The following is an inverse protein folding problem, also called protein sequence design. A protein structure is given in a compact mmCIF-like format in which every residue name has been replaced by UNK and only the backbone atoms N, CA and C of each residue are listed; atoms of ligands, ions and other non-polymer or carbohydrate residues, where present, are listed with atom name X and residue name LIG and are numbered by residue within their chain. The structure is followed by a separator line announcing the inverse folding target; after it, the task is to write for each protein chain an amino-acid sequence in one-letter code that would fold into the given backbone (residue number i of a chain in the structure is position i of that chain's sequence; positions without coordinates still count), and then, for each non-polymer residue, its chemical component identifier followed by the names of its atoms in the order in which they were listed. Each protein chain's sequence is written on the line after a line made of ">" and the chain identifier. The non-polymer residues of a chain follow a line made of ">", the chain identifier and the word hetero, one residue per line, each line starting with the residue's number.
data_IF_794143034426
#
_entry.id   IF_794143034426
#
_cell.length_a   1.000
_cell.length_b   1.000
_cell.length_c   1.000
_cell.angle_alpha   90.00
_cell.angle_beta   90.00
_cell.angle_gamma   90.00
#
_symmetry.space_group_name_H-M   'P 1'
#
loop_
_entity.id
_entity.type
_entity.pdbx_description
1 polymer ?
#
# COMPACT_ATOMS: atom_id res chain seq x y z
N UNK A 1 -19.12 8.95 17.69
CA UNK A 1 -19.49 10.20 17.36
C UNK A 1 -18.91 9.96 15.81
N UNK A 2 -17.77 9.93 15.69
CA UNK A 2 -16.84 10.01 14.22
C UNK A 2 -17.76 9.19 13.21
N UNK A 3 -18.82 8.02 13.04
CA UNK A 3 -19.28 7.06 12.22
C UNK A 3 -20.60 7.93 12.08
N UNK A 4 -21.49 8.81 13.06
CA UNK A 4 -22.39 9.23 12.62
C UNK A 4 -22.61 10.31 11.75
N UNK A 5 -21.37 11.24 11.88
CA UNK A 5 -20.61 12.47 10.92
C UNK A 5 -20.52 12.25 9.92
N UNK A 6 -19.48 11.19 9.75
CA UNK A 6 -19.40 10.03 7.95
C UNK A 6 -20.63 9.52 7.19
N UNK A 7 -21.84 9.85 8.20
CA UNK A 7 -22.83 8.81 7.61
C UNK A 7 -23.75 9.84 7.17
N UNK A 8 -23.92 11.03 7.29
CA UNK A 8 -24.40 12.20 7.51
C UNK A 8 -24.15 13.08 6.02
N UNK A 9 -22.45 13.01 6.04
CA UNK A 9 -21.25 13.16 4.84
C UNK A 9 -21.85 12.70 3.67
N UNK A 10 -21.60 11.48 4.09
CA UNK A 10 -22.02 10.57 2.60
C UNK A 10 -23.45 10.53 2.23
N UNK A 11 -24.77 10.70 2.98
CA UNK A 11 -25.73 10.90 2.51
C UNK A 11 -26.08 12.68 1.67
N UNK A 12 -25.00 13.51 1.86
CA UNK A 12 -25.28 15.00 1.56
C UNK A 12 -24.18 15.16 -0.33
N UNK A 13 -23.42 13.94 -0.65
CA UNK A 13 -22.85 13.64 -2.01
C UNK A 13 -24.19 13.37 -2.88
N UNK A 14 -24.47 14.11 -3.63
CA UNK A 14 -24.74 13.89 -4.62
C UNK A 14 -24.72 12.35 -5.51
N UNK A 15 -25.54 11.74 -5.92
CA UNK A 15 -25.25 10.60 -6.80
C UNK A 15 -25.08 11.14 -8.14
N UNK A 16 -24.10 11.20 -8.53
CA UNK A 16 -23.87 12.24 -10.10
C UNK A 16 -23.13 10.81 -10.93
N UNK A 17 -24.23 10.78 -12.07
CA UNK A 17 -22.99 9.59 -12.73
C UNK A 17 -21.75 10.51 -13.13
N UNK A 18 -20.84 9.62 -13.34
CA UNK A 18 -19.49 9.68 -13.85
C UNK A 18 -19.47 10.27 -14.92
N UNK A 19 -18.94 11.13 -15.07
CA UNK A 19 -18.90 11.76 -16.73
C UNK A 19 -17.56 11.04 -17.08
N UNK A 20 -17.48 11.14 -18.39
CA UNK A 20 -16.59 10.61 -19.52
C UNK A 20 -14.70 10.94 -18.56
N UNK A 21 -14.87 11.68 -17.98
CA UNK A 21 -13.24 12.05 -17.45
C UNK A 21 -12.68 11.44 -16.06
N UNK A 22 -14.31 11.09 -15.52
CA UNK A 22 -14.24 10.43 -14.45
C UNK A 22 -13.70 8.85 -15.06
N UNK A 23 -14.90 8.37 -16.12
CA UNK A 23 -14.33 6.78 -16.10
C UNK A 23 -12.86 6.69 -17.00
N UNK A 24 -12.44 8.06 -17.75
CA UNK A 24 -11.16 7.49 -17.89
C UNK A 24 -10.26 7.40 -17.18
N UNK A 25 -10.47 8.46 -16.00
CA UNK A 25 -9.51 8.50 -15.10
C UNK A 25 -9.46 6.85 -14.25
N UNK A 26 -10.52 6.42 -14.10
CA UNK A 26 -11.09 4.80 -13.29
C UNK A 26 -10.28 3.52 -14.34
N UNK A 27 -10.24 4.26 -15.17
CA UNK A 27 -9.37 2.93 -16.28
C UNK A 27 -7.82 3.45 -16.29
N UNK A 28 -7.38 4.43 -16.34
CA UNK A 28 -5.78 4.68 -15.94
C UNK A 28 -5.98 4.18 -14.65
N UNK A 29 -6.35 4.25 -13.74
CA UNK A 29 -6.11 3.85 -12.35
C UNK A 29 -6.06 2.20 -12.08
N UNK A 30 -6.92 1.64 -13.37
CA UNK A 30 -7.24 -0.09 -13.30
C UNK A 30 -6.22 -0.56 -14.03
N UNK A 31 -5.08 -0.06 -14.88
CA UNK A 31 -4.26 -0.11 -15.29
C UNK A 31 -2.97 -0.75 -14.81
N UNK A 32 -2.63 -1.20 -14.00
CA UNK A 32 -1.68 -2.07 -13.07
C UNK A 32 -0.53 -1.24 -13.24
N UNK A 33 -0.76 -0.12 -12.50
CA UNK A 33 0.60 0.66 -12.43
C UNK A 33 0.86 -0.33 -10.64
N UNK A 34 2.13 -0.36 -10.84
CA UNK A 34 2.96 -1.33 -10.16
C UNK A 34 2.71 -1.28 -8.23
N UNK A 35 1.85 -2.67 -7.96
CA UNK A 35 1.54 -2.52 -6.59
C UNK A 35 2.54 -2.38 -5.40
N UNK A 36 3.93 -2.90 -6.22
CA UNK A 36 4.98 -2.53 -4.84
C UNK A 36 5.28 -3.73 -4.38
N UNK A 37 5.01 -4.93 -4.07
CA UNK A 37 4.34 -5.90 -3.94
C UNK A 37 5.35 -6.92 -3.74
N UNK A 38 6.69 -7.65 -3.26
CA UNK A 38 7.89 -8.43 -4.01
C UNK A 38 7.34 -9.52 -3.32
N UNK A 39 7.49 -10.83 -3.57
CA UNK A 39 7.30 -12.07 -3.25
C UNK A 39 8.39 -12.64 -3.39
N UNK A 40 9.29 -13.16 -2.41
CA UNK A 40 10.51 -14.07 -2.79
C UNK A 40 10.41 -15.13 -1.93
N UNK A 41 11.32 -16.11 -2.04
CA UNK A 41 12.14 -17.00 -1.66
C UNK A 41 13.12 -16.97 -1.13
N UNK A 42 13.73 -17.26 0.07
CA UNK A 42 14.79 -16.96 0.51
C UNK A 42 15.30 -18.27 1.41
N UNK A 43 16.81 -18.70 1.57
CA UNK A 43 17.06 -20.02 2.12
C UNK A 43 16.57 -19.21 4.14
N UNK A 44 16.59 -20.39 4.68
CA UNK A 44 16.16 -19.90 6.00
C UNK A 44 17.51 -19.33 6.58
N UNK A 45 18.59 -19.60 6.54
CA UNK A 45 20.05 -18.46 7.35
C UNK A 45 19.90 -17.40 6.74
N UNK A 46 19.65 -17.15 5.79
CA UNK A 46 19.46 -15.52 4.59
C UNK A 46 18.51 -14.79 5.65
N UNK A 47 17.03 -15.51 5.83
CA UNK A 47 15.74 -15.01 6.39
C UNK A 47 16.37 -14.74 7.87
N UNK A 48 16.91 -15.64 8.87
CA UNK A 48 17.10 -15.25 10.27
C UNK A 48 18.03 -14.24 9.90
N UNK A 49 19.44 -14.02 9.34
CA UNK A 49 20.16 -12.69 9.57
C UNK A 49 19.85 -11.81 9.19
N UNK A 50 19.14 -11.23 8.33
CA UNK A 50 18.28 -10.36 8.01
C UNK A 50 17.13 -9.59 9.19
N UNK A 51 16.47 -10.86 9.76
CA UNK A 51 15.42 -10.58 11.12
C UNK A 51 16.08 -9.96 11.84
N UNK A 52 17.77 -10.55 12.30
CA UNK A 52 18.41 -10.11 13.53
C UNK A 52 18.92 -8.48 13.47
N UNK A 53 19.55 -8.35 12.03
CA UNK A 53 19.92 -7.17 11.39
C UNK A 53 18.69 -5.59 11.49
N UNK A 54 17.43 -6.01 11.42
CA UNK A 54 16.48 -5.24 11.35
C UNK A 54 16.17 -5.27 12.77
N UNK A 55 16.44 -5.81 13.52
CA UNK A 55 16.15 -5.97 14.93
C UNK A 55 16.69 -5.04 15.59
N UNK A 56 18.47 -5.38 15.21
CA UNK A 56 19.46 -4.65 15.91
C UNK A 56 19.34 -2.75 15.35
N UNK A 57 18.49 -2.70 13.90
CA UNK A 57 18.61 -1.31 13.93
C UNK A 57 16.81 -0.73 14.12
N UNK A 58 16.15 -1.63 15.04
CA UNK A 58 15.27 -0.90 15.70
C UNK A 58 13.80 -0.75 14.30
N UNK A 59 14.22 -1.05 13.42
CA UNK A 59 12.79 -1.25 12.35
C UNK A 59 12.15 -2.75 11.94
N UNK A 60 11.08 -1.83 11.10
CA UNK A 60 10.78 -3.72 10.56
C UNK A 60 11.45 -4.35 9.64
N UNK A 61 11.34 -5.62 9.39
CA UNK A 61 12.16 -6.24 8.47
C UNK A 61 11.75 -5.98 6.77
N UNK A 62 10.90 -5.63 6.50
CA UNK A 62 10.42 -4.85 5.22
C UNK A 62 11.16 -3.17 5.29
N UNK A 63 11.12 -2.55 5.96
CA UNK A 63 11.87 -1.33 5.89
C UNK A 63 13.51 -1.40 5.25
N UNK A 64 13.81 -2.80 6.37
CA UNK A 64 15.20 -3.07 6.40
C UNK A 64 15.63 -3.48 5.06
N UNK A 65 14.49 -4.24 4.21
CA UNK A 65 15.15 -4.72 2.89
C UNK A 65 14.75 -3.34 1.95
N UNK A 66 13.96 -2.81 2.42
CA UNK A 66 13.79 -1.33 1.56
C UNK A 66 14.86 -0.87 1.68
N UNK A 67 15.47 -0.37 2.59
CA UNK A 67 16.48 0.27 2.89
C UNK A 67 17.74 -0.17 2.04
N UNK A 68 18.18 -1.79 2.35
CA UNK A 68 19.13 -2.59 1.29
C UNK A 68 19.23 -2.47 -0.13
N UNK A 69 17.65 -2.37 -0.65
CA UNK A 69 17.76 -2.25 -2.01
C UNK A 69 17.88 -0.55 -2.35
N UNK A 70 17.38 0.31 -1.83
CA UNK A 70 17.89 1.47 -1.96
C UNK A 70 19.05 2.00 -2.33
N UNK A 71 20.04 1.29 -1.23
CA UNK A 71 21.38 1.67 -1.49
C UNK A 71 21.89 0.86 -3.19
#
# INVERSE_FOLDING_TARGET
>A
MIKSEFEKKLKTIPEVEPDAEDLELLKIAGQTEYNGKISLRVPKSLHKELVEDAKKEGISLNQFILYKLAK
#
